data_IF_164622813124
#
_entry.id   IF_164622813124
#
_cell.length_a   1.000
_cell.length_b   1.000
_cell.length_c   1.000
_cell.angle_alpha   90.00
_cell.angle_beta   90.00
_cell.angle_gamma   90.00
#
_symmetry.space_group_name_H-M   'P 1'
#
loop_
_entity.id
_entity.type
_entity.pdbx_description
1 polymer ?
#
# COMPACT_ATOMS: atom_id res chain seq x y z
N UNK A 1 -14.84 42.14 -62.63
CA UNK A 1 -14.86 41.99 -61.03
C UNK A 1 -15.09 40.37 -60.85
N UNK A 2 -14.40 39.43 -60.40
CA UNK A 2 -13.95 38.43 -59.82
C UNK A 2 -15.14 37.28 -59.20
N UNK A 3 -14.88 36.23 -60.24
CA UNK A 3 -15.88 34.98 -59.55
C UNK A 3 -15.31 34.19 -58.32
N UNK A 4 -15.93 34.45 -57.37
CA UNK A 4 -15.50 33.58 -56.09
C UNK A 4 -15.98 32.30 -56.05
N UNK A 5 -15.07 31.28 -56.41
CA UNK A 5 -15.08 30.04 -56.38
C UNK A 5 -14.81 29.48 -54.47
N UNK A 6 -16.29 29.48 -53.94
CA UNK A 6 -16.07 27.98 -52.81
C UNK A 6 -15.08 26.53 -52.94
N UNK A 7 -13.99 26.69 -52.80
CA UNK A 7 -13.25 25.43 -52.54
C UNK A 7 -13.78 24.92 -51.86
N UNK A 8 -14.22 23.85 -51.84
CA UNK A 8 -15.15 22.57 -51.09
C UNK A 8 -13.66 21.78 -50.90
N UNK A 9 -13.08 21.99 -49.50
CA UNK A 9 -12.16 20.81 -48.84
C UNK A 9 -12.35 19.39 -49.05
N UNK A 10 -11.73 18.56 -49.63
CA UNK A 10 -11.84 17.17 -49.56
C UNK A 10 -11.99 16.62 -47.96
N UNK A 11 -12.74 15.92 -47.63
CA UNK A 11 -13.03 15.12 -46.15
C UNK A 11 -11.73 14.14 -46.36
N UNK A 12 -10.71 14.14 -45.16
CA UNK A 12 -10.10 13.18 -45.27
C UNK A 12 -10.31 12.02 -44.85
N UNK A 13 -11.20 10.85 -45.03
CA UNK A 13 -11.68 9.88 -44.37
C UNK A 13 -10.40 9.33 -45.11
N UNK A 14 -10.02 7.88 -44.11
CA UNK A 14 -9.50 7.44 -43.68
C UNK A 14 -7.86 7.17 -42.57
N UNK A 15 -8.42 7.57 -41.46
CA UNK A 15 -7.03 7.09 -40.15
C UNK A 15 -6.94 6.08 -40.80
N UNK A 16 -5.91 5.26 -41.44
CA UNK A 16 -5.71 3.62 -41.63
C UNK A 16 -4.57 3.47 -40.03
N UNK A 17 -5.26 2.97 -38.88
CA UNK A 17 -5.15 1.91 -38.01
C UNK A 17 -3.95 0.91 -38.45
N UNK A 18 -2.45 1.01 -38.71
CA UNK A 18 -1.32 0.16 -39.36
C UNK A 18 -1.92 -0.72 -38.14
N UNK A 19 -2.46 -1.58 -38.21
CA UNK A 19 -2.14 -2.60 -37.59
C UNK A 19 -0.65 -3.44 -37.46
N UNK A 20 -0.28 -3.20 -36.53
CA UNK A 20 1.19 -3.77 -36.18
C UNK A 20 1.70 -5.23 -36.25
N UNK A 21 1.87 -6.11 -37.09
CA UNK A 21 1.76 -6.96 -37.08
C UNK A 21 2.41 -8.22 -35.87
N UNK A 22 1.71 -8.80 -35.13
CA UNK A 22 2.56 -9.56 -34.09
C UNK A 22 4.04 -9.97 -33.74
N UNK A 23 4.47 -10.53 -34.93
CA UNK A 23 6.19 -10.20 -35.10
C UNK A 23 6.67 -8.87 -34.67
N UNK A 24 5.99 -7.73 -34.49
CA UNK A 24 6.76 -6.60 -34.16
C UNK A 24 6.86 -6.92 -32.07
N UNK A 25 5.82 -7.61 -31.83
CA UNK A 25 6.43 -7.62 -29.78
C UNK A 25 7.20 -8.76 -29.19
N UNK A 26 7.80 -9.64 -30.32
CA UNK A 26 8.81 -10.32 -30.17
C UNK A 26 9.91 -9.06 -29.90
N UNK A 27 10.13 -8.40 -31.18
CA UNK A 27 11.33 -7.68 -31.54
C UNK A 27 11.33 -6.33 -30.30
N UNK A 28 9.86 -6.06 -29.73
CA UNK A 28 9.58 -4.96 -28.81
C UNK A 28 10.46 -6.03 -27.73
N UNK A 29 10.00 -6.91 -27.07
CA UNK A 29 10.56 -7.57 -25.80
C UNK A 29 12.00 -8.06 -25.76
N UNK A 30 12.33 -8.15 -26.87
CA UNK A 30 13.85 -8.19 -26.78
C UNK A 30 15.13 -6.94 -26.86
N UNK A 31 14.05 -6.01 -27.08
CA UNK A 31 14.56 -4.78 -27.04
C UNK A 31 14.46 -4.34 -25.55
N UNK A 32 13.43 -4.76 -25.15
CA UNK A 32 13.13 -4.24 -23.74
C UNK A 32 13.90 -5.05 -22.72
N UNK A 33 14.10 -6.18 -22.89
CA UNK A 33 15.12 -6.94 -21.98
C UNK A 33 16.58 -6.69 -22.30
N UNK A 34 17.09 -6.90 -23.60
CA UNK A 34 18.73 -6.16 -23.55
C UNK A 34 18.83 -4.43 -22.83
N UNK A 35 17.81 -3.97 -23.14
CA UNK A 35 17.71 -2.41 -22.74
C UNK A 35 17.90 -2.41 -20.93
N UNK A 36 16.67 -2.78 -20.72
CA UNK A 36 16.06 -2.55 -19.43
C UNK A 36 16.70 -3.48 -18.35
N UNK A 37 17.02 -4.89 -18.90
CA UNK A 37 18.12 -5.37 -17.77
C UNK A 37 17.67 -5.69 -16.37
N UNK A 38 15.73 -5.79 -16.29
CA UNK A 38 15.50 -5.96 -15.41
C UNK A 38 16.06 -6.43 -13.73
N UNK A 39 16.48 -8.07 -14.03
CA UNK A 39 16.93 -9.00 -13.20
C UNK A 39 17.94 -8.20 -12.81
N UNK A 40 19.09 -7.68 -13.37
CA UNK A 40 20.56 -7.16 -13.10
C UNK A 40 20.11 -5.97 -11.53
N UNK A 41 18.96 -4.78 -12.21
CA UNK A 41 18.64 -3.73 -11.55
C UNK A 41 18.24 -4.28 -10.06
N UNK A 42 17.31 -5.17 -10.41
CA UNK A 42 16.49 -5.74 -9.25
C UNK A 42 17.59 -6.40 -8.24
N UNK A 43 18.73 -7.37 -8.71
CA UNK A 43 19.98 -7.67 -7.83
C UNK A 43 20.72 -6.64 -7.65
N UNK A 44 21.09 -5.65 -8.01
CA UNK A 44 21.61 -4.13 -7.65
C UNK A 44 20.86 -3.80 -6.72
N UNK A 45 19.93 -3.65 -6.16
CA UNK A 45 19.09 -3.13 -5.27
C UNK A 45 18.70 -4.29 -4.43
N UNK A 46 18.99 -5.54 -4.69
CA UNK A 46 19.62 -6.06 -3.28
C UNK A 46 17.52 -6.90 -3.34
N UNK A 47 16.01 -6.80 -3.93
CA UNK A 47 15.33 -7.32 -4.78
C UNK A 47 15.39 -8.57 -5.15
N UNK A 48 15.58 -9.58 -4.72
CA UNK A 48 15.61 -11.10 -5.05
C UNK A 48 14.27 -11.68 -5.10
N UNK A 49 14.13 -12.40 -5.64
CA UNK A 49 12.65 -13.05 -6.09
C UNK A 49 12.16 -13.64 -4.64
N UNK A 50 12.39 -13.61 -3.80
CA UNK A 50 12.11 -14.14 -2.42
C UNK A 50 11.72 -12.78 -1.41
N UNK A 51 12.73 -11.59 -1.93
CA UNK A 51 12.17 -10.30 -1.16
C UNK A 51 10.81 -9.72 -2.36
N UNK A 52 11.15 -9.93 -3.53
CA UNK A 52 9.76 -9.39 -4.00
C UNK A 52 7.97 -9.69 -3.72
N UNK A 53 8.56 -11.26 -3.48
CA UNK A 53 7.43 -11.86 -3.04
C UNK A 53 6.68 -11.18 -1.67
N UNK A 54 7.52 -11.61 -1.03
CA UNK A 54 7.45 -10.60 0.40
C UNK A 54 6.63 -9.12 0.21
N UNK A 55 7.69 -8.22 -0.55
CA UNK A 55 6.76 -7.16 -0.62
C UNK A 55 5.57 -6.82 -1.08
N UNK A 56 5.79 -7.73 -2.49
CA UNK A 56 4.42 -7.55 -2.69
C UNK A 56 2.78 -8.21 -2.31
N UNK A 57 3.47 -8.89 -1.29
CA UNK A 57 2.44 -9.25 -0.06
C UNK A 57 2.05 -8.41 0.63
N UNK A 58 2.76 -7.21 1.16
CA UNK A 58 2.49 -6.44 2.00
C UNK A 58 1.86 -5.64 1.28
N UNK A 59 2.33 -4.97 0.14
CA UNK A 59 1.47 -4.04 -0.56
C UNK A 59 -0.42 -4.74 -1.52
N UNK A 60 0.00 -5.66 -1.41
CA UNK A 60 -1.54 -6.78 -1.78
C UNK A 60 -2.66 -6.75 -0.53
N UNK A 61 -1.76 -7.05 0.79
CA UNK A 61 -2.19 -7.00 2.36
C UNK A 61 -3.07 -5.73 2.46
N UNK A 62 -2.18 -4.43 1.86
CA UNK A 62 -2.76 -2.99 2.72
C UNK A 62 -3.48 -2.39 1.56
N UNK A 63 -3.78 -2.96 -0.10
CA UNK A 63 -5.38 -2.82 -0.70
C UNK A 63 -5.90 -3.87 0.02
N UNK A 64 -6.46 -4.78 0.38
CA UNK A 64 -7.03 -5.65 0.94
C UNK A 64 -8.07 -4.92 2.04
N UNK A 65 -6.64 -4.12 2.90
CA UNK A 65 -7.03 -3.50 4.36
C UNK A 65 -7.69 -2.67 3.82
N UNK A 66 -7.66 -1.98 2.90
CA UNK A 66 -8.26 -0.55 2.75
C UNK A 66 -9.63 -0.70 2.25
N UNK A 67 -9.81 -1.70 1.47
CA UNK A 67 -11.34 -1.81 1.23
C UNK A 67 -12.10 -3.25 1.96
N UNK A 68 -11.42 -3.52 3.02
CA UNK A 68 -12.52 -3.59 4.16
C UNK A 68 -12.27 -3.57 5.10
N UNK A 69 -11.91 -2.59 5.61
CA UNK A 69 -11.97 -1.42 6.58
C UNK A 69 -13.38 -0.40 6.41
N UNK A 70 -13.11 -0.13 4.99
CA UNK A 70 -14.52 0.99 4.38
C UNK A 70 -15.69 0.08 5.12
N UNK A 71 -15.74 -1.28 4.35
CA UNK A 71 -17.06 -2.28 4.82
C UNK A 71 -16.81 -2.81 6.73
N UNK A 72 -16.46 -2.54 7.37
CA UNK A 72 -16.06 -3.19 8.52
C UNK A 72 -16.70 -1.59 9.21
N UNK A 73 -16.79 -0.27 8.68
CA UNK A 73 -16.71 0.94 9.47
C UNK A 73 -18.30 1.12 9.18
N UNK A 74 -18.53 0.38 7.81
CA UNK A 74 -20.30 1.06 7.63
C UNK A 74 -21.28 -0.31 8.35
N UNK A 75 -20.64 -1.78 8.88
CA UNK A 75 -21.07 -3.02 9.87
C UNK A 75 -21.61 -2.10 11.07
N UNK A 76 -20.36 -1.95 11.82
CA UNK A 76 -20.08 -1.20 13.18
C UNK A 76 -20.86 -0.01 13.12
N UNK A 77 -21.29 1.27 11.95
CA UNK A 77 -21.85 1.94 12.69
C UNK A 77 -23.10 1.80 11.83
N UNK A 78 -23.60 0.97 11.38
CA UNK A 78 -24.74 0.65 11.20
C UNK A 78 -25.49 0.98 9.79
N UNK A 79 -24.31 1.68 8.87
CA UNK A 79 -24.52 2.21 7.55
C UNK A 79 -24.97 1.07 6.45
N UNK A 80 -26.59 1.71 5.95
CA UNK A 80 -26.69 0.76 4.16
C UNK A 80 -25.87 1.97 3.47
N UNK A 81 -25.56 1.49 2.73
CA UNK A 81 -24.37 2.09 1.82
C UNK A 81 -25.33 2.07 0.05
N UNK A 82 -26.04 1.17 -0.05
CA UNK A 82 -27.55 1.15 -0.84
C UNK A 82 -28.00 2.59 -1.29
N UNK A 83 -27.95 2.94 -2.60
CA UNK A 83 -28.18 4.14 -2.80
C UNK A 83 -27.84 5.65 -2.56
N UNK A 84 -27.07 5.57 -1.85
CA UNK A 84 -26.57 6.75 -0.82
C UNK A 84 -25.03 6.87 -1.15
N UNK A 85 -24.46 7.82 -0.79
CA UNK A 85 -22.56 8.10 -1.35
C UNK A 85 -22.53 7.86 -0.09
N UNK A 86 -21.63 7.01 0.89
CA UNK A 86 -21.26 6.67 2.29
C UNK A 86 -20.25 8.19 2.62
N UNK A 87 -20.32 8.49 3.65
CA UNK A 87 -18.99 9.27 4.04
C UNK A 87 -17.91 8.82 4.31
N UNK A 88 -17.22 8.10 3.79
CA UNK A 88 -16.32 6.79 3.49
C UNK A 88 -15.81 7.13 2.13
N UNK A 89 -16.75 7.39 1.27
CA UNK A 89 -16.49 7.35 -0.06
C UNK A 89 -14.87 8.49 -0.50
N UNK A 90 -14.14 8.13 -1.27
CA UNK A 90 -12.60 8.35 -1.27
C UNK A 90 -12.01 9.53 -0.32
N UNK A 91 -12.42 8.56 0.65
CA UNK A 91 -11.60 8.86 1.86
C UNK A 91 -9.64 8.60 1.81
N UNK A 92 -9.06 8.97 2.73
CA UNK A 92 -7.68 8.83 2.86
C UNK A 92 -7.92 7.53 4.00
N UNK A 93 -6.74 6.41 3.85
CA UNK A 93 -7.02 5.44 5.06
C UNK A 93 -6.63 6.18 5.89
N UNK A 94 -5.68 6.90 6.79
CA UNK A 94 -5.75 7.63 7.88
C UNK A 94 -7.35 8.18 8.37
N UNK A 95 -7.92 8.68 7.97
CA UNK A 95 -9.34 9.03 7.89
C UNK A 95 -10.34 7.83 8.13
N UNK A 96 -10.14 6.94 7.35
CA UNK A 96 -11.07 5.59 7.71
C UNK A 96 -10.65 4.80 9.16
N UNK A 97 -9.06 4.80 9.46
CA UNK A 97 -8.65 4.44 10.55
C UNK A 97 -9.08 5.30 11.70
N UNK A 98 -9.46 6.24 11.70
CA UNK A 98 -9.91 7.75 12.84
C UNK A 98 -10.97 7.52 13.22
N UNK A 99 -12.06 7.51 12.29
CA UNK A 99 -13.73 7.12 11.54
C UNK A 99 -14.02 5.82 12.77
N UNK A 100 -12.68 4.25 13.02
CA UNK A 100 -12.88 3.64 13.59
C UNK A 100 -12.51 3.33 14.81
N UNK A 101 -11.70 4.13 15.04
CA UNK A 101 -11.52 4.84 16.26
C UNK A 101 -12.03 5.39 17.27
N UNK A 102 -13.28 6.22 16.46
CA UNK A 102 -14.21 6.91 16.97
C UNK A 102 -15.39 6.25 17.25
N UNK A 103 -15.50 5.34 15.90
CA UNK A 103 -16.46 4.04 16.54
C UNK A 103 -16.27 2.87 17.73
N UNK A 104 -14.85 2.66 18.09
CA UNK A 104 -14.76 2.17 18.86
C UNK A 104 -14.85 2.42 19.86
N UNK A 105 -15.39 3.77 20.30
CA UNK A 105 -15.69 4.26 21.61
C UNK A 105 -17.27 3.74 22.40
N UNK A 106 -17.67 3.50 21.63
CA UNK A 106 -19.56 3.26 21.81
C UNK A 106 -19.06 1.06 22.35
N UNK A 107 -18.22 0.78 21.45
CA UNK A 107 -18.01 -0.84 21.86
C UNK A 107 -17.93 -1.30 22.81
N UNK A 108 -17.99 -2.65 23.47
CA UNK A 108 -17.68 -3.27 24.67
C UNK A 108 -16.00 -3.23 24.90
N UNK A 109 -15.64 -3.13 26.18
CA UNK A 109 -14.71 -3.65 26.74
C UNK A 109 -13.88 -4.56 25.97
N UNK A 110 -13.95 -5.28 25.43
CA UNK A 110 -12.86 -6.44 24.80
C UNK A 110 -13.20 -6.25 23.24
N UNK A 111 -14.27 -5.20 22.77
CA UNK A 111 -14.06 -5.20 21.07
C UNK A 111 -13.45 -3.34 21.08
N UNK A 112 -13.93 -2.90 22.21
CA UNK A 112 -12.86 -1.54 22.19
C UNK A 112 -11.37 -1.42 21.99
N UNK A 113 -10.95 -2.59 22.61
CA UNK A 113 -9.67 -3.38 22.92
C UNK A 113 -9.37 -3.65 21.31
N UNK A 114 -9.64 -4.59 21.10
CA UNK A 114 -9.55 -4.70 19.61
C UNK A 114 -9.35 -3.81 18.96
N UNK A 115 -10.24 -3.34 18.58
CA UNK A 115 -10.17 -1.83 17.31
C UNK A 115 -8.91 -1.25 17.85
N UNK A 116 -9.31 -0.60 18.68
CA UNK A 116 -8.35 0.72 19.28
C UNK A 116 -6.62 -0.01 19.15
N UNK A 117 -6.40 -2.10 19.70
CA UNK A 117 -5.30 -2.09 19.05
C UNK A 117 -5.01 -2.59 17.69
N UNK A 118 -5.75 -2.51 17.00
CA UNK A 118 -5.86 -2.68 15.11
C UNK A 118 -5.54 -1.28 14.47
N UNK A 119 -6.14 -0.36 15.42
CA UNK A 119 -6.27 1.24 14.55
C UNK A 119 -4.54 1.41 14.97
N UNK A 120 -3.80 1.38 16.12
CA UNK A 120 -2.23 1.37 16.34
C UNK A 120 -1.56 1.11 15.38
N UNK A 121 -1.99 -0.14 15.66
CA UNK A 121 -1.54 -1.57 14.15
C UNK A 121 -0.91 -0.84 12.91
N UNK A 122 -2.33 -0.51 12.65
CA UNK A 122 -2.72 -0.34 11.32
C UNK A 122 -2.13 0.70 10.56
N UNK A 123 -1.92 2.15 11.50
CA UNK A 123 -1.07 3.42 11.08
C UNK A 123 0.01 2.96 10.97
N UNK A 124 1.14 1.97 12.18
CA UNK A 124 2.16 1.76 12.05
C UNK A 124 2.48 1.13 10.35
N UNK A 125 1.82 0.11 9.86
CA UNK A 125 1.37 -0.57 8.78
C UNK A 125 1.38 0.23 7.51
N UNK A 126 0.76 1.12 7.44
CA UNK A 126 0.16 2.28 6.86
C UNK A 126 1.77 2.87 6.36
N UNK A 127 2.68 3.10 7.59
CA UNK A 127 3.50 4.08 7.60
C UNK A 127 4.65 3.73 6.54
N UNK A 128 4.48 2.03 6.70
CA UNK A 128 5.99 1.26 6.65
C UNK A 128 5.61 0.78 4.84
N UNK A 129 4.01 0.76 4.40
CA UNK A 129 3.72 0.91 2.87
C UNK A 129 3.73 1.85 2.18
N UNK A 130 3.71 3.13 3.07
CA UNK A 130 3.76 4.50 1.91
C UNK A 130 5.32 4.43 2.17
N UNK A 131 6.03 3.89 2.77
CA UNK A 131 8.08 3.67 2.36
C UNK A 131 7.98 3.12 1.30
N UNK A 132 7.33 1.80 1.33
CA UNK A 132 7.75 0.53 0.53
C UNK A 132 7.28 0.98 -1.13
N UNK A 133 5.53 2.06 -1.04
CA UNK A 133 5.60 2.49 -2.44
C UNK A 133 5.80 3.62 -2.91
N UNK A 134 6.23 4.45 -2.07
CA UNK A 134 6.69 5.70 -2.80
C UNK A 134 7.69 5.90 -2.63
N UNK A 135 8.42 5.33 -1.34
CA UNK A 135 10.20 5.66 -1.74
C UNK A 135 10.68 5.36 -2.22
N UNK A 136 12.15 5.65 -2.62
CA UNK A 136 13.13 4.96 -3.31
C UNK A 136 14.13 4.15 -2.86
N UNK A 137 13.72 2.30 -3.49
CA UNK A 137 14.96 1.46 -3.10
C UNK A 137 16.03 1.40 -3.38
N UNK A 138 16.84 1.31 -2.25
CA UNK A 138 18.34 1.59 -2.44
C UNK A 138 19.07 0.04 -1.23
N UNK A 139 20.00 -0.44 -1.97
CA UNK A 139 20.75 -1.46 -1.08
C UNK A 139 21.57 -0.97 -0.10
N UNK A 140 21.64 -0.94 1.07
CA UNK A 140 22.58 0.05 2.12
C UNK A 140 23.62 -1.31 2.80
N UNK A 141 24.59 -2.02 2.58
CA UNK A 141 25.32 -2.90 3.00
C UNK A 141 24.67 -4.04 2.87
N UNK A 142 23.95 -4.79 3.96
CA UNK A 142 23.12 -6.13 3.43
C UNK A 142 21.51 -5.75 3.53
N UNK A 143 21.50 -4.99 3.91
CA UNK A 143 19.91 -4.38 3.91
C UNK A 143 19.24 -3.48 2.87
N UNK A 144 18.47 -3.91 2.66
CA UNK A 144 16.99 -3.02 1.44
C UNK A 144 16.40 -1.95 2.59
N UNK A 145 16.46 -1.02 1.67
CA UNK A 145 15.76 0.77 2.14
C UNK A 145 14.95 1.33 1.72
N UNK A 146 13.81 1.90 1.75
CA UNK A 146 12.77 2.40 1.10
C UNK A 146 12.79 4.19 1.92
N UNK A 147 13.62 4.97 0.65
CA UNK A 147 13.48 6.18 1.53
C UNK A 147 12.81 6.99 0.65
N UNK A 148 11.42 7.87 1.50
CA UNK A 148 10.24 8.92 0.78
C UNK A 148 10.72 9.76 1.79
N UNK A 149 10.81 10.65 0.21
CA UNK A 149 11.15 12.02 0.28
C UNK A 149 12.75 12.65 0.66
N UNK A 150 13.72 11.93 0.28
CA UNK A 150 14.81 12.04 0.58
C UNK A 150 15.09 13.57 0.59
N UNK A 151 15.98 13.94 1.24
CA UNK A 151 16.61 15.82 1.16
C UNK A 151 18.39 15.42 0.84
N UNK A 152 18.75 14.40 -0.23
CA UNK A 152 19.84 14.50 -0.34
C UNK A 152 20.92 15.25 -0.72
N UNK A 153 19.99 16.48 -1.42
CA UNK A 153 20.54 17.87 -2.56
C UNK A 153 20.55 18.71 -1.27
N UNK A 154 19.97 18.86 0.21
CA UNK A 154 19.67 19.86 0.84
C UNK A 154 17.93 20.55 0.80
N UNK A 155 17.62 19.67 -0.25
CA UNK A 155 16.45 20.54 -0.83
C UNK A 155 15.44 20.68 0.95
N UNK A 156 14.26 21.66 0.33
CA UNK A 156 13.15 21.71 1.65
C UNK A 156 11.97 20.70 0.85
N UNK A 157 11.55 19.83 1.55
CA UNK A 157 10.53 18.85 1.08
C UNK A 157 9.12 19.70 2.00
N UNK A 158 8.32 19.73 1.04
CA UNK A 158 6.23 19.70 1.63
C UNK A 158 6.18 18.64 2.81
N UNK A 159 6.43 17.48 2.17
CA UNK A 159 6.17 16.29 3.11
C UNK A 159 7.34 15.66 4.11
N UNK A 160 6.86 15.04 5.22
CA UNK A 160 8.18 14.82 5.88
C UNK A 160 9.25 13.48 5.32
N UNK A 161 10.24 13.44 5.64
CA UNK A 161 11.15 11.93 5.30
C UNK A 161 10.75 10.85 6.07
N UNK A 162 10.75 9.89 4.98
CA UNK A 162 10.02 8.55 6.25
C UNK A 162 11.08 7.20 5.36
N UNK A 163 11.57 6.86 6.16
CA UNK A 163 11.93 5.42 6.03
C UNK A 163 11.88 4.10 6.01
N UNK A 164 12.23 2.93 5.58
CA UNK A 164 12.00 1.74 6.24
C UNK A 164 12.56 1.04 5.89
N UNK A 165 13.87 0.04 6.88
CA UNK A 165 15.13 -0.52 6.47
C UNK A 165 14.09 -2.18 6.85
N UNK A 166 14.90 -2.99 5.91
CA UNK A 166 14.08 -4.37 5.99
C UNK A 166 15.23 -5.16 5.50
N UNK A 167 15.42 -6.25 6.06
CA UNK A 167 16.05 -7.48 6.32
C UNK A 167 15.35 -8.54 5.72
N UNK A 168 15.50 -9.82 5.79
CA UNK A 168 14.76 -10.78 5.13
C UNK A 168 13.76 -11.32 6.09
N UNK A 169 14.14 -11.32 7.78
CA UNK A 169 13.66 -11.32 8.39
C UNK A 169 12.73 -10.52 9.03
N UNK A 170 12.94 -9.10 8.68
CA UNK A 170 11.87 -8.02 8.83
C UNK A 170 11.02 -8.15 7.76
N UNK A 171 11.07 -8.34 7.10
CA UNK A 171 9.84 -8.27 5.57
C UNK A 171 8.57 -9.48 6.32
N UNK A 172 9.61 -10.85 6.56
CA UNK A 172 8.50 -11.63 7.14
C UNK A 172 7.87 -11.15 8.30
N UNK A 173 8.42 -10.81 9.54
CA UNK A 173 7.69 -10.26 10.75
C UNK A 173 6.65 -9.08 10.08
N UNK A 174 7.02 -8.10 9.50
CA UNK A 174 5.82 -7.20 8.94
C UNK A 174 4.52 -7.69 8.15
N UNK A 175 4.97 -8.89 6.91
CA UNK A 175 3.96 -9.42 6.42
C UNK A 175 2.98 -10.29 6.77
N UNK A 176 3.33 -10.62 8.07
CA UNK A 176 2.35 -11.68 8.85
C UNK A 176 1.72 -10.50 9.78
N UNK A 177 2.45 -9.48 9.99
CA UNK A 177 1.68 -8.58 10.74
C UNK A 177 0.67 -8.30 9.87
N UNK A 178 0.68 -7.13 8.95
CA UNK A 178 0.05 -7.08 7.64
C UNK A 178 -0.99 -7.99 7.24
N UNK A 179 -1.12 -9.58 7.68
CA UNK A 179 -2.22 -10.27 7.16
C UNK A 179 -2.71 -10.78 8.83
N UNK A 180 -1.97 -10.40 9.54
CA UNK A 180 -3.21 -10.14 11.17
C UNK A 180 -4.08 -9.16 10.69
N UNK A 181 -3.50 -7.96 10.19
CA UNK A 181 -4.65 -6.77 10.33
C UNK A 181 -5.82 -6.84 9.33
N UNK A 182 -5.15 -7.59 8.10
CA UNK A 182 -6.27 -8.15 7.05
C UNK A 182 -7.23 -8.92 7.49
N UNK A 183 -6.65 -10.04 7.92
CA UNK A 183 -7.58 -11.06 8.54
C UNK A 183 -8.77 -10.62 9.55
N UNK A 184 -8.23 -9.59 11.02
CA UNK A 184 -9.33 -8.95 11.55
C UNK A 184 -10.29 -8.09 10.74
N UNK A 185 -9.69 -7.76 9.90
CA UNK A 185 -10.57 -6.78 9.05
C UNK A 185 -11.77 -6.87 8.06
N UNK A 186 -11.51 -8.06 7.46
CA UNK A 186 -11.62 -8.69 6.42
C UNK A 186 -12.67 -9.85 7.31
N UNK A 187 -12.81 -10.40 8.67
CA UNK A 187 -13.72 -10.75 9.61
C UNK A 187 -15.24 -9.85 9.42
N UNK A 188 -14.10 -8.75 10.58
CA UNK A 188 -14.94 -7.66 11.07
C UNK A 188 -15.80 -7.38 9.66
N UNK A 189 -15.79 -7.17 8.77
CA UNK A 189 -16.31 -6.57 7.42
C UNK A 189 -17.13 -7.65 6.68
N UNK A 190 -17.50 -8.67 7.27
CA UNK A 190 -18.25 -9.85 7.57
C UNK A 190 -19.33 -10.42 8.29
N UNK A 191 -18.71 -10.93 9.77
CA UNK A 191 -19.34 -10.44 10.82
C UNK A 191 -19.94 -9.75 11.63
N UNK A 192 -21.82 -9.65 12.08
CA UNK A 192 -22.24 -8.73 12.61
C UNK A 192 -22.06 -8.60 14.25
N UNK A 193 -21.09 -9.87 14.52
CA UNK A 193 -20.84 -10.29 15.92
C UNK A 193 -19.55 -9.57 16.18
N UNK A 194 -19.21 -8.68 17.03
CA UNK A 194 -17.52 -8.33 17.15
C UNK A 194 -16.99 -8.85 18.46
N UNK A 195 -18.19 -9.46 18.72
CA UNK A 195 -17.71 -10.47 19.94
C UNK A 195 -17.11 -11.64 19.51
N UNK A 196 -17.72 -12.23 18.81
CA UNK A 196 -16.60 -13.53 18.00
C UNK A 196 -15.40 -13.14 17.11
N UNK A 197 -15.28 -12.23 16.90
CA UNK A 197 -13.73 -11.68 16.84
C UNK A 197 -12.71 -11.56 17.48
N UNK A 198 -13.43 -10.84 18.53
CA UNK A 198 -12.91 -9.91 19.81
C UNK A 198 -12.18 -11.57 21.04
N UNK A 199 -11.78 -12.63 20.37
CA UNK A 199 -10.86 -13.41 21.40
C UNK A 199 -9.75 -13.08 21.67
N UNK A 200 -8.98 -13.95 22.56
CA UNK A 200 -8.09 -13.79 23.21
C UNK A 200 -6.48 -14.03 21.85
N UNK A 201 -6.98 -14.83 21.24
CA UNK A 201 -5.93 -15.06 20.43
C UNK A 201 -5.77 -14.24 19.43
N UNK A 202 -7.03 -13.37 18.97
CA UNK A 202 -7.04 -12.30 18.11
C UNK A 202 -6.15 -11.52 18.84
N UNK A 203 -6.25 -10.87 19.90
CA UNK A 203 -6.16 -9.72 20.55
C UNK A 203 -4.70 -9.88 20.99
N UNK A 204 -3.94 -11.31 21.03
CA UNK A 204 -2.35 -11.59 21.44
C UNK A 204 -1.91 -11.65 19.83
N UNK A 205 -3.04 -11.65 18.71
CA UNK A 205 -2.16 -11.64 17.55
C UNK A 205 -1.99 -9.49 17.11
N UNK A 206 -2.63 -9.00 17.75
CA UNK A 206 -3.05 -8.03 17.11
C UNK A 206 -1.66 -7.10 18.12
N UNK A 207 -1.51 -7.27 19.51
CA UNK A 207 -0.24 -6.71 20.37
C UNK A 207 0.87 -7.08 19.85
N UNK A 208 0.94 -8.54 19.20
CA UNK A 208 2.46 -8.46 18.68
C UNK A 208 2.38 -8.10 17.05
N UNK A 209 1.19 -8.07 16.53
CA UNK A 209 1.48 -7.52 14.94
C UNK A 209 1.79 -5.73 15.26
N UNK A 210 1.45 -4.99 16.27
CA UNK A 210 1.25 -3.62 17.04
C UNK A 210 2.52 -3.14 17.28
N UNK A 211 3.55 -4.32 18.01
CA UNK A 211 5.17 -4.35 18.46
C UNK A 211 6.05 -4.50 17.56
N UNK A 212 5.71 -5.65 16.46
CA UNK A 212 6.61 -5.76 15.29
C UNK A 212 6.61 -4.39 14.08
N UNK A 213 4.96 -3.97 13.75
CA UNK A 213 4.50 -2.75 12.71
C UNK A 213 5.18 -1.43 13.81
N UNK A 214 5.24 -0.71 15.01
CA UNK A 214 5.90 -0.20 15.73
C UNK A 214 7.00 0.13 15.90
N UNK A 215 7.85 -1.19 15.93
CA UNK A 215 9.33 -1.22 16.05
C UNK A 215 9.94 -0.76 14.00
N UNK A 216 8.97 -0.85 13.56
CA UNK A 216 9.41 -0.97 12.21
C UNK A 216 9.08 0.30 11.15
N UNK A 217 8.09 1.08 11.98
CA UNK A 217 7.94 2.03 11.43
C UNK A 217 8.50 3.31 12.17
N UNK A 218 9.18 2.82 12.90
CA UNK A 218 10.17 4.57 13.75
C UNK A 218 10.98 4.02 12.86
N UNK A 219 11.35 6.15 12.85
CA UNK A 219 12.52 6.41 11.92
C UNK A 219 13.93 6.00 12.91
N UNK A 220 13.94 5.76 14.26
CA UNK A 220 14.96 5.14 15.37
C UNK A 220 15.19 3.70 14.60
N UNK A 221 14.95 3.27 13.93
CA UNK A 221 15.12 1.84 13.50
C UNK A 221 15.69 2.06 12.39
N UNK A 222 17.33 2.75 12.29
CA UNK A 222 18.03 2.21 11.61
C UNK A 222 19.41 1.62 12.09
N UNK A 223 19.34 0.92 11.23
CA UNK A 223 20.74 -0.12 11.67
C UNK A 223 22.42 0.36 11.30
N UNK A 224 22.15 1.47 10.56
CA UNK A 224 23.14 1.46 10.35
C UNK A 224 24.23 2.71 11.26
N UNK A 225 23.26 2.72 12.32
CA UNK A 225 23.69 3.54 13.84
C UNK A 225 23.98 2.88 14.58
N UNK A 226 23.88 1.13 14.37
CA UNK A 226 24.57 0.85 15.56
C UNK A 226 26.28 0.24 14.85
N UNK A 227 26.58 0.83 13.94
CA UNK A 227 28.26 0.65 13.51
C UNK A 227 28.77 1.40 13.42
N UNK A 228 28.93 2.45 13.59
CA UNK A 228 29.62 4.02 13.52
C UNK A 228 29.55 3.98 15.10
#
# INVERSE_FOLDING_TARGET
>A
METGRYVKMPRSTESRHRYVPWGSHEMSQEALTAFGRADALQSALGLTPAVGVKIAAIISFAGGIEYHLERALWRIRGIDPKGTKPDTDARMITDLITMLESAAAAQADGERQLLQLWCAAARSGFTIRHNIAHGVPMRIGGALAYMRNPRWEGEQRKREFGDFWAEDNTLDLVREAMATLLRIIATLSKDDDLSAVATQPALRALRAARSVLGEFASQTYNPSYEKY
#
